data_IF_641364920015
#
_entry.id   IF_641364920015
#
_cell.length_a   1.000
_cell.length_b   1.000
_cell.length_c   1.000
_cell.angle_alpha   90.00
_cell.angle_beta   90.00
_cell.angle_gamma   90.00
#
_symmetry.space_group_name_H-M   'P 1'
#
loop_
_entity.id
_entity.type
_entity.pdbx_description
1 polymer ?
#
# COMPACT_ATOMS: atom_id res chain seq x y z
N UNK A 1 -54.43 33.75 -13.03
CA UNK A 1 -53.71 33.91 -14.28
C UNK A 1 -53.35 32.37 -14.91
N UNK A 2 -53.58 32.54 -16.11
CA UNK A 2 -53.20 31.72 -17.22
C UNK A 2 -52.18 31.39 -17.05
N UNK A 3 -51.25 30.14 -16.97
CA UNK A 3 -49.54 29.81 -17.08
C UNK A 3 -49.41 29.70 -18.28
N UNK A 4 -50.53 29.30 -19.38
CA UNK A 4 -50.32 29.43 -21.18
C UNK A 4 -50.17 30.49 -21.71
N UNK A 5 -50.88 31.57 -20.72
CA UNK A 5 -50.47 32.87 -21.31
C UNK A 5 -48.91 33.75 -20.91
N UNK A 6 -48.59 33.05 -19.85
CA UNK A 6 -47.33 33.78 -19.32
C UNK A 6 -46.29 32.75 -20.63
N UNK A 7 -46.77 31.84 -20.43
CA UNK A 7 -45.39 30.85 -21.50
C UNK A 7 -45.40 31.65 -22.42
N UNK A 8 -46.73 32.38 -23.61
CA UNK A 8 -46.73 32.54 -24.57
C UNK A 8 -45.75 33.88 -24.69
N UNK A 9 -46.06 34.67 -24.20
CA UNK A 9 -44.98 36.09 -23.86
C UNK A 9 -43.86 35.53 -23.37
N UNK A 10 -43.66 34.85 -22.76
CA UNK A 10 -41.81 34.43 -22.31
C UNK A 10 -41.50 33.66 -23.79
N UNK A 11 -42.02 33.16 -24.51
CA UNK A 11 -41.74 32.66 -26.35
C UNK A 11 -41.38 33.65 -26.83
N UNK A 12 -42.35 34.81 -26.91
CA UNK A 12 -42.15 35.84 -27.52
C UNK A 12 -41.21 36.94 -27.10
N UNK A 13 -41.06 37.15 -25.75
CA UNK A 13 -39.51 37.32 -25.76
C UNK A 13 -38.13 36.73 -26.06
N UNK A 14 -38.38 35.48 -25.49
CA UNK A 14 -37.48 35.04 -26.35
C UNK A 14 -36.44 34.92 -27.60
N UNK A 15 -38.37 34.84 -28.42
CA UNK A 15 -38.27 34.95 -30.24
C UNK A 15 -37.83 36.57 -30.50
N UNK A 16 -38.48 37.77 -29.86
CA UNK A 16 -37.77 39.09 -29.91
C UNK A 16 -36.40 39.31 -30.00
N UNK A 17 -35.75 38.58 -29.13
CA UNK A 17 -33.91 38.57 -28.74
C UNK A 17 -34.01 40.19 -27.64
N UNK A 18 -35.00 40.95 -27.30
CA UNK A 18 -34.64 41.58 -26.66
C UNK A 18 -34.58 41.25 -25.33
N UNK A 19 -34.33 40.48 -24.71
CA UNK A 19 -34.21 39.88 -23.33
C UNK A 19 -32.58 39.13 -23.35
N UNK A 20 -32.00 38.90 -24.61
CA UNK A 20 -30.31 38.42 -24.27
C UNK A 20 -30.57 37.31 -24.03
N UNK A 21 -32.00 36.49 -23.36
CA UNK A 21 -32.04 35.38 -23.11
C UNK A 21 -31.56 34.17 -22.86
N UNK A 22 -31.05 33.97 -24.62
CA UNK A 22 -29.87 32.76 -25.27
C UNK A 22 -28.34 32.65 -24.69
N UNK A 23 -28.16 34.60 -24.78
CA UNK A 23 -26.41 34.26 -24.26
C UNK A 23 -26.43 33.84 -22.73
N UNK A 24 -27.92 34.37 -21.70
CA UNK A 24 -27.58 34.06 -20.32
C UNK A 24 -27.77 32.77 -20.38
N UNK A 25 -28.58 32.09 -20.96
CA UNK A 25 -28.63 30.79 -20.93
C UNK A 25 -27.57 29.78 -21.60
N UNK A 26 -27.08 30.32 -22.29
CA UNK A 26 -25.54 29.74 -22.71
C UNK A 26 -24.33 29.96 -21.81
N UNK A 27 -24.49 31.20 -21.22
CA UNK A 27 -23.86 31.81 -19.95
C UNK A 27 -24.09 30.64 -18.62
N UNK A 28 -25.27 29.94 -18.79
CA UNK A 28 -25.45 29.44 -17.45
C UNK A 28 -24.82 27.88 -17.72
N UNK A 29 -25.79 27.66 -19.19
CA UNK A 29 -24.52 26.73 -19.27
C UNK A 29 -23.26 25.85 -19.33
N UNK A 30 -22.58 27.14 -20.08
CA UNK A 30 -21.06 26.98 -19.86
C UNK A 30 -20.67 26.85 -18.45
N UNK A 31 -21.25 27.74 -17.43
CA UNK A 31 -20.64 27.54 -16.49
C UNK A 31 -21.15 26.67 -15.42
N UNK A 32 -22.05 25.68 -15.69
CA UNK A 32 -23.00 24.03 -14.90
C UNK A 32 -21.64 23.54 -16.15
N UNK A 33 -21.82 23.31 -17.12
CA UNK A 33 -20.28 22.91 -17.24
C UNK A 33 -19.08 22.55 -17.14
N UNK A 34 -18.70 24.10 -17.11
CA UNK A 34 -17.22 24.34 -16.31
C UNK A 34 -17.35 23.52 -14.91
N UNK A 35 -18.09 23.56 -14.50
CA UNK A 35 -18.32 23.27 -12.80
C UNK A 35 -18.24 21.98 -12.72
N UNK A 36 -19.20 21.34 -13.46
CA UNK A 36 -19.16 19.89 -13.86
C UNK A 36 -17.95 18.86 -14.26
N UNK A 37 -17.20 19.93 -14.94
CA UNK A 37 -15.97 19.54 -15.55
C UNK A 37 -15.10 19.30 -14.55
N UNK A 38 -14.77 20.52 -13.48
CA UNK A 38 -13.92 20.96 -12.74
C UNK A 38 -14.08 19.61 -11.47
N UNK A 39 -15.42 19.30 -11.22
CA UNK A 39 -15.50 18.20 -10.13
C UNK A 39 -15.41 16.87 -11.02
N UNK A 40 -15.21 16.65 -11.75
CA UNK A 40 -15.13 15.59 -11.98
C UNK A 40 -13.20 15.61 -12.49
N UNK A 41 -12.86 16.39 -12.92
CA UNK A 41 -11.00 16.30 -12.90
C UNK A 41 -10.51 16.38 -11.47
N UNK A 42 -11.41 16.83 -10.56
CA UNK A 42 -10.95 16.81 -9.45
C UNK A 42 -10.74 15.67 -8.85
N UNK A 43 -11.92 14.80 -8.95
CA UNK A 43 -12.23 13.55 -8.06
C UNK A 43 -10.92 12.41 -8.85
N UNK A 44 -11.38 12.47 -10.15
CA UNK A 44 -10.29 11.48 -11.01
C UNK A 44 -8.65 11.68 -10.31
N UNK A 45 -8.43 13.44 -10.25
CA UNK A 45 -6.75 13.90 -9.73
C UNK A 45 -6.98 12.79 -8.06
N UNK A 46 -7.87 13.00 -7.34
CA UNK A 46 -7.57 12.33 -5.85
C UNK A 46 -7.91 11.42 -5.91
N UNK A 47 -8.39 10.38 -6.75
CA UNK A 47 -8.50 8.87 -7.05
C UNK A 47 -6.75 8.42 -7.27
N UNK A 48 -5.92 9.16 -8.57
CA UNK A 48 -4.86 8.66 -8.96
C UNK A 48 -3.85 9.23 -8.03
N UNK A 49 -4.12 9.72 -7.25
CA UNK A 49 -3.02 10.14 -6.18
C UNK A 49 -3.44 9.09 -4.74
N UNK A 50 -4.79 8.86 -4.37
CA UNK A 50 -4.93 7.63 -3.31
C UNK A 50 -4.52 6.41 -4.35
N UNK A 51 -4.61 5.95 -5.16
CA UNK A 51 -3.56 5.28 -5.96
C UNK A 51 -2.07 4.58 -5.76
N UNK A 52 -1.80 6.28 -6.39
CA UNK A 52 -0.06 6.32 -6.48
C UNK A 52 0.72 5.89 -4.48
N UNK A 53 -0.41 6.69 -3.95
CA UNK A 53 0.01 6.58 -2.39
C UNK A 53 -0.21 5.14 -2.35
N UNK A 54 -1.36 4.18 -2.07
CA UNK A 54 -1.33 2.78 -2.12
C UNK A 54 -0.32 2.05 -2.40
N UNK A 55 0.09 1.97 -3.90
CA UNK A 55 0.95 1.23 -4.98
C UNK A 55 2.23 1.51 -4.85
N UNK A 56 2.69 2.81 -3.84
CA UNK A 56 4.15 3.48 -3.72
C UNK A 56 4.47 2.59 -2.29
N UNK A 57 3.63 1.93 -1.45
CA UNK A 57 3.56 1.49 -0.29
C UNK A 57 3.66 2.90 0.86
N UNK A 58 3.64 3.64 0.89
CA UNK A 58 3.56 4.65 1.52
C UNK A 58 2.35 4.67 2.93
N UNK A 59 1.33 4.14 2.21
CA UNK A 59 -0.08 3.65 3.58
C UNK A 59 0.46 2.69 4.22
N UNK A 60 1.71 1.78 4.14
CA UNK A 60 2.02 0.94 5.19
C UNK A 60 2.83 1.61 6.03
N UNK A 61 2.23 0.85 7.32
CA UNK A 61 2.71 1.70 8.76
C UNK A 61 3.60 0.66 9.42
N UNK A 62 4.92 0.85 10.07
CA UNK A 62 5.62 -0.46 10.40
C UNK A 62 5.75 0.10 12.12
N UNK A 63 5.99 -0.52 12.91
CA UNK A 63 6.71 -0.63 14.36
C UNK A 63 7.56 -1.69 14.23
N UNK A 64 8.74 -1.30 14.78
CA UNK A 64 9.76 -2.20 14.82
C UNK A 64 10.08 -2.14 16.33
N UNK A 65 10.39 -3.32 16.79
CA UNK A 65 10.65 -4.03 17.90
C UNK A 65 11.26 -5.36 18.18
N UNK A 66 13.24 -5.39 18.33
CA UNK A 66 13.48 -6.67 18.01
C UNK A 66 13.12 -7.36 18.54
N UNK A 67 12.84 -9.09 18.27
CA UNK A 67 12.18 -9.84 18.63
C UNK A 67 11.16 -10.15 19.61
N UNK A 68 10.11 -8.78 19.50
CA UNK A 68 8.92 -8.23 20.31
C UNK A 68 7.59 -8.08 19.41
N UNK A 69 7.38 -9.04 18.23
CA UNK A 69 6.55 -8.94 17.87
C UNK A 69 6.15 -10.10 17.57
N UNK A 70 4.84 -11.02 18.46
CA UNK A 70 4.09 -11.48 17.79
C UNK A 70 3.50 -12.08 16.37
N UNK A 71 3.62 -13.23 15.71
CA UNK A 71 3.37 -13.10 14.69
C UNK A 71 1.23 -12.96 14.29
N UNK A 72 0.77 -14.20 14.85
CA UNK A 72 -0.55 -14.19 15.64
C UNK A 72 -1.28 -12.50 16.23
N UNK A 73 -0.30 -11.42 16.97
CA UNK A 73 -0.90 -10.78 16.81
C UNK A 73 -0.98 -9.62 15.64
N UNK A 74 0.13 -9.46 15.34
CA UNK A 74 0.43 -8.46 14.19
C UNK A 74 -0.45 -8.98 13.31
N UNK A 75 -0.50 -10.39 12.65
CA UNK A 75 -1.43 -10.46 11.77
C UNK A 75 -3.12 -10.23 11.99
N UNK A 76 -3.49 -10.22 13.05
CA UNK A 76 -4.57 -10.30 13.84
C UNK A 76 -5.48 -8.66 13.74
N UNK A 77 -4.12 -7.71 13.02
CA UNK A 77 -4.45 -6.29 12.82
C UNK A 77 -5.36 -5.65 11.64
N UNK A 78 -5.55 -7.35 10.92
CA UNK A 78 -6.39 -6.91 9.84
C UNK A 78 -7.96 -7.21 10.06
N UNK A 79 -7.92 -7.44 10.94
CA UNK A 79 -9.37 -7.21 12.02
C UNK A 79 -10.01 -5.92 12.02
N UNK A 80 -8.60 -4.75 12.01
CA UNK A 80 -9.13 -3.87 13.05
C UNK A 80 -10.09 -2.89 12.04
N UNK A 81 -10.38 -1.91 12.07
CA UNK A 81 -10.97 -0.96 10.99
C UNK A 81 -10.09 -0.15 10.50
N UNK A 82 -9.64 0.04 9.25
CA UNK A 82 -8.71 0.88 8.56
C UNK A 82 -7.63 0.25 8.30
N UNK A 83 -7.40 -1.18 8.50
CA UNK A 83 -6.14 -1.84 8.44
C UNK A 83 -6.60 -2.98 7.28
N UNK A 84 -6.80 -3.42 6.31
CA UNK A 84 -6.77 -4.12 5.66
C UNK A 84 -5.50 -5.48 5.40
N UNK A 85 -4.73 -4.82 5.59
CA UNK A 85 -3.48 -6.39 5.76
C UNK A 85 -2.56 -5.85 6.27
N UNK A 86 -2.27 -6.53 7.43
CA UNK A 86 -0.62 -6.54 8.15
C UNK A 86 0.13 -7.54 8.03
N UNK A 87 1.42 -7.63 8.66
CA UNK A 87 2.26 -9.09 8.52
C UNK A 87 3.47 -8.58 9.29
N UNK A 88 4.20 -9.47 9.85
CA UNK A 88 5.54 -9.08 10.69
C UNK A 88 6.50 -10.02 9.68
N UNK A 89 7.65 -9.29 9.72
CA UNK A 89 9.36 -9.43 9.45
C UNK A 89 9.76 -9.39 10.34
N UNK A 90 10.97 -10.42 9.95
CA UNK A 90 12.37 -10.71 10.85
C UNK A 90 13.27 -10.65 9.59
N UNK A 91 14.57 -10.50 10.22
CA UNK A 91 16.61 -10.25 9.32
C UNK A 91 16.77 -11.58 9.69
N UNK A 92 16.81 -12.52 8.79
CA UNK A 92 17.86 -13.40 9.15
C UNK A 92 19.04 -13.70 8.55
N UNK A 93 19.60 -14.29 9.36
CA UNK A 93 21.40 -14.75 8.26
C UNK A 93 21.17 -14.45 7.09
N UNK A 94 22.19 -14.29 6.06
CA UNK A 94 21.82 -13.70 4.67
C UNK A 94 22.10 -15.02 3.84
N UNK A 95 21.07 -15.43 3.20
CA UNK A 95 21.25 -16.58 2.00
C UNK A 95 22.56 -16.81 0.90
N UNK A 96 22.89 -17.62 1.09
CA UNK A 96 24.26 -18.13 0.08
C UNK A 96 24.23 -19.06 -0.75
N UNK A 97 24.20 -19.17 -2.16
CA UNK A 97 23.78 -20.00 -3.07
C UNK A 97 25.16 -20.90 -3.33
N UNK A 98 24.70 -22.11 -3.93
CA UNK A 98 25.52 -23.06 -3.72
C UNK A 98 26.52 -22.76 -5.15
N UNK A 99 25.97 -22.25 -5.95
CA UNK A 99 26.84 -21.83 -6.79
C UNK A 99 27.56 -20.58 -7.26
N UNK A 100 27.09 -19.39 -5.82
CA UNK A 100 27.81 -18.04 -5.81
C UNK A 100 28.12 -18.25 -4.29
N UNK A 101 29.34 -19.29 -3.89
CA UNK A 101 29.51 -19.09 -2.08
C UNK A 101 30.24 -17.85 -1.86
N UNK A 102 30.68 -16.67 -2.30
CA UNK A 102 31.02 -15.95 -1.78
C UNK A 102 30.45 -14.37 -2.16
N UNK A 103 29.14 -14.70 -2.27
CA UNK A 103 27.77 -13.81 -2.89
C UNK A 103 26.83 -14.25 -1.71
N UNK A 104 25.94 -13.39 -0.95
CA UNK A 104 25.32 -13.46 0.22
C UNK A 104 24.00 -12.83 -0.30
N UNK A 105 22.78 -12.85 0.03
CA UNK A 105 21.35 -11.93 -0.40
C UNK A 105 20.97 -12.26 0.61
N UNK A 106 19.96 -10.69 1.49
CA UNK A 106 19.18 -10.60 2.29
C UNK A 106 18.20 -11.44 2.14
N UNK A 107 17.84 -11.97 3.53
CA UNK A 107 17.01 -12.89 3.86
C UNK A 107 15.97 -12.69 4.94
N UNK A 108 15.07 -12.72 4.85
CA UNK A 108 13.84 -12.21 6.03
C UNK A 108 12.88 -13.50 6.43
N UNK A 109 12.88 -13.57 7.67
CA UNK A 109 11.44 -14.10 7.61
C UNK A 109 10.35 -13.97 7.48
N UNK A 110 8.96 -14.09 7.06
CA UNK A 110 7.32 -13.18 7.26
C UNK A 110 6.84 -14.31 7.74
N UNK A 111 5.99 -13.62 8.48
CA UNK A 111 4.42 -13.97 8.95
C UNK A 111 3.44 -14.68 7.47
N UNK A 112 2.64 -15.38 7.58
CA UNK A 112 1.53 -15.60 6.67
C UNK A 112 0.81 -14.31 6.25
N UNK A 113 0.75 -13.47 7.93
CA UNK A 113 -0.64 -12.19 6.92
C UNK A 113 0.85 -11.43 5.90
N UNK A 114 2.37 -11.28 6.01
CA UNK A 114 2.80 -10.25 5.42
C UNK A 114 3.02 -10.78 4.11
N UNK A 115 2.50 -11.93 3.05
CA UNK A 115 2.11 -12.32 2.28
C UNK A 115 1.23 -11.39 1.39
N UNK A 116 -0.13 -11.12 2.68
CA UNK A 116 -0.99 -9.83 1.66
C UNK A 116 -0.54 -8.84 1.78
N UNK A 117 0.41 -8.47 2.47
CA UNK A 117 0.90 -6.70 2.79
C UNK A 117 1.79 -6.47 1.37
N UNK A 118 2.30 -8.02 1.02
CA UNK A 118 2.72 -7.51 -0.93
C UNK A 118 1.89 -8.00 -1.36
N UNK A 119 0.42 -8.42 -1.36
CA UNK A 119 -0.20 -8.71 -2.51
C UNK A 119 0.30 -10.06 -3.35
N UNK A 120 0.74 -10.87 -2.19
CA UNK A 120 1.09 -12.34 -2.28
C UNK A 120 0.12 -13.25 -2.60
N UNK A 121 0.33 -14.24 -3.34
CA UNK A 121 -0.79 -15.59 -3.42
C UNK A 121 -0.72 -15.96 -1.67
N UNK A 122 -1.75 -16.39 -1.33
CA UNK A 122 -1.89 -17.35 0.25
C UNK A 122 -1.11 -18.64 -0.42
N UNK A 123 0.11 -19.01 0.05
CA UNK A 123 0.91 -19.95 0.02
C UNK A 123 0.13 -21.25 1.01
N UNK A 124 0.10 -22.00 0.55
CA UNK A 124 -0.07 -23.74 1.38
C UNK A 124 0.91 -24.10 1.63
N UNK A 125 2.04 -23.62 1.78
CA UNK A 125 3.36 -24.39 1.93
C UNK A 125 4.61 -23.75 1.89
N UNK A 126 5.62 -24.68 2.31
CA UNK A 126 7.25 -24.49 2.10
C UNK A 126 7.94 -23.96 1.08
N UNK A 127 7.91 -22.82 0.67
CA UNK A 127 8.29 -22.22 0.00
C UNK A 127 9.14 -20.63 0.14
N UNK A 128 9.65 -19.80 -1.10
CA UNK A 128 10.56 -18.66 -0.91
C UNK A 128 9.97 -17.60 -1.96
N UNK A 129 9.17 -16.60 -1.38
CA UNK A 129 9.59 -15.50 -2.38
C UNK A 129 10.73 -14.53 -2.77
N UNK A 130 10.68 -14.36 -4.16
CA UNK A 130 12.34 -13.99 -4.27
C UNK A 130 12.06 -12.26 -5.09
N UNK A 131 12.33 -11.00 -4.98
CA UNK A 131 11.94 -9.94 -6.16
C UNK A 131 12.46 -10.08 -6.68
N UNK A 132 11.55 -9.57 -7.79
CA UNK A 132 12.18 -9.70 -9.21
C UNK A 132 13.29 -8.82 -9.42
N UNK A 133 13.61 -8.11 -8.91
CA UNK A 133 15.58 -8.04 -9.52
C UNK A 133 16.58 -9.14 -9.28
N UNK A 134 16.13 -9.50 -8.22
CA UNK A 134 16.94 -10.79 -7.84
C UNK A 134 17.34 -11.84 -8.31
N UNK A 135 15.64 -12.06 -8.86
CA UNK A 135 14.95 -13.32 -10.25
C UNK A 135 15.74 -13.37 -11.19
N UNK A 136 15.56 -12.09 -11.54
CA UNK A 136 16.41 -11.17 -13.21
C UNK A 136 17.69 -11.67 -12.79
N UNK A 137 18.29 -11.01 -11.96
CA UNK A 137 19.94 -11.61 -11.52
C UNK A 137 19.67 -12.80 -11.76
N UNK A 138 19.70 -13.74 -11.16
CA UNK A 138 19.86 -15.07 -11.08
C UNK A 138 19.03 -16.08 -11.94
N UNK A 139 18.30 -15.50 -13.29
CA UNK A 139 17.96 -16.13 -13.97
C UNK A 139 16.81 -17.38 -13.92
N UNK A 140 16.14 -16.80 -12.76
CA UNK A 140 15.26 -18.07 -12.04
C UNK A 140 13.96 -17.65 -11.86
N UNK A 141 13.57 -18.03 -12.00
CA UNK A 141 11.63 -17.81 -11.81
C UNK A 141 10.58 -18.94 -10.57
N UNK A 142 9.71 -18.42 -11.01
CA UNK A 142 8.63 -19.39 -9.78
C UNK A 142 8.42 -20.49 -10.29
N UNK A 143 8.54 -21.44 -9.50
CA UNK A 143 8.56 -23.18 -9.28
C UNK A 143 10.05 -23.55 -9.04
N UNK A 144 10.99 -22.60 -9.57
CA UNK A 144 12.37 -23.66 -9.86
C UNK A 144 12.86 -23.21 -8.26
N UNK A 145 14.01 -24.40 -8.56
CA UNK A 145 14.73 -24.62 -7.05
C UNK A 145 15.94 -24.25 -6.81
N UNK A 146 16.59 -23.44 -5.57
CA UNK A 146 17.66 -22.58 -5.69
C UNK A 146 17.85 -23.29 -4.48
N UNK A 147 19.44 -24.16 -5.05
CA UNK A 147 20.45 -24.69 -4.44
C UNK A 147 21.61 -23.48 -3.39
N UNK A 148 20.88 -23.89 -2.30
CA UNK A 148 21.85 -22.87 -1.31
C UNK A 148 23.30 -23.80 -0.35
N UNK A 149 23.47 -23.05 0.63
CA UNK A 149 24.78 -24.11 1.33
C UNK A 149 23.91 -24.64 2.45
N UNK A 150 22.57 -24.30 3.08
CA UNK A 150 21.63 -24.73 4.07
C UNK A 150 20.97 -26.01 3.22
N UNK A 151 20.65 -25.97 1.99
CA UNK A 151 19.77 -26.82 1.48
C UNK A 151 18.77 -26.17 0.08
N UNK A 152 18.16 -26.97 -0.30
CA UNK A 152 17.13 -26.39 -1.36
C UNK A 152 16.17 -25.70 -1.30
N UNK A 153 16.15 -24.66 -1.51
CA UNK A 153 14.77 -23.30 -1.30
C UNK A 153 14.24 -23.28 -2.57
N UNK A 154 12.82 -23.88 -2.65
CA UNK A 154 11.50 -24.05 -4.13
C UNK A 154 11.59 -21.98 -3.97
N UNK A 155 11.51 -21.37 -4.74
CA UNK A 155 10.63 -20.50 -5.27
C UNK A 155 9.18 -20.61 -5.87
N UNK A 156 8.29 -19.83 -5.38
CA UNK A 156 6.88 -20.00 -5.25
C UNK A 156 6.45 -19.03 -5.87
N UNK A 157 6.85 -18.19 -5.36
CA UNK A 157 6.49 -16.15 -6.33
C UNK A 157 7.82 -15.42 -6.21
N UNK A 158 7.06 -14.35 -7.57
CA UNK A 158 8.32 -13.15 -7.41
C UNK A 158 7.31 -12.22 -7.33
N UNK A 159 7.87 -11.28 -6.16
CA UNK A 159 7.28 -10.08 -6.33
C UNK A 159 8.15 -8.71 -5.99
N UNK A 160 7.70 -7.72 -6.39
CA UNK A 160 7.62 -6.80 -6.91
C UNK A 160 8.22 -5.66 -5.71
N UNK A 161 9.79 -4.97 -5.89
CA UNK A 161 9.98 -4.29 -5.10
C UNK A 161 10.45 -3.14 -5.64
N UNK A 162 9.95 -1.92 -6.46
CA UNK A 162 10.66 -0.89 -7.00
C UNK A 162 11.56 -0.16 -5.95
N UNK A 163 12.18 1.01 -6.44
CA UNK A 163 13.15 2.00 -5.87
C UNK A 163 12.21 3.14 -6.15
N UNK A 164 11.29 3.15 -5.65
CA UNK A 164 10.15 4.46 -5.69
C UNK A 164 10.15 5.34 -4.09
N UNK A 165 11.22 5.29 -3.45
CA UNK A 165 11.93 5.65 -1.91
C UNK A 165 11.42 4.71 -0.87
N UNK A 166 10.33 3.11 -0.74
CA UNK A 166 9.88 2.54 0.07
C UNK A 166 11.60 2.19 0.41
N UNK A 167 11.53 0.71 1.59
CA UNK A 167 12.55 0.51 2.13
C UNK A 167 13.35 -0.39 1.35
N UNK A 168 14.51 -0.35 1.02
CA UNK A 168 15.13 -0.41 0.03
C UNK A 168 15.43 -2.30 0.31
N UNK A 169 15.69 -3.00 1.73
CA UNK A 169 16.14 -3.93 2.25
C UNK A 169 15.34 -5.10 1.73
N UNK A 170 14.19 -4.90 0.90
CA UNK A 170 13.17 -6.03 0.19
C UNK A 170 13.67 -6.19 -1.20
N UNK A 171 14.67 -4.74 -1.88
CA UNK A 171 14.44 -4.95 -3.32
C UNK A 171 15.13 -6.02 -4.47
N UNK A 172 16.62 -6.55 -2.81
CA UNK A 172 16.92 -8.07 -3.64
C UNK A 172 17.23 -9.16 -2.42
N UNK A 173 15.94 -8.82 -2.05
CA UNK A 173 15.61 -10.06 -0.90
C UNK A 173 14.93 -11.12 -1.17
N UNK A 174 15.23 -11.91 -0.15
CA UNK A 174 14.55 -13.21 -0.78
C UNK A 174 13.79 -13.40 1.18
N UNK A 175 12.32 -13.67 0.58
CA UNK A 175 11.15 -13.91 1.79
C UNK A 175 10.69 -15.28 2.35
N UNK A 176 10.90 -15.81 3.06
CA UNK A 176 10.51 -17.16 3.52
C UNK A 176 9.41 -17.27 4.55
N UNK A 177 8.69 -17.67 4.42
CA UNK A 177 7.22 -17.76 5.09
C UNK A 177 7.93 -18.79 6.31
N UNK A 178 7.40 -18.57 7.55
CA UNK A 178 7.45 -18.97 9.03
C UNK A 178 5.64 -18.77 9.61
N UNK A 179 5.19 -20.11 9.90
CA UNK A 179 4.15 -20.03 11.03
C UNK A 179 4.45 -19.53 12.15
N UNK A 180 5.51 -19.31 13.30
CA UNK A 180 5.50 -19.76 14.36
C UNK A 180 7.02 -18.86 14.51
N UNK A 181 7.29 -18.00 15.84
CA UNK A 181 8.62 -17.37 16.00
C UNK A 181 8.30 -15.84 16.55
N UNK A 182 9.37 -15.04 16.78
CA UNK A 182 9.43 -14.33 17.38
C UNK A 182 9.81 -12.87 16.46
N UNK A 183 9.09 -11.97 15.90
CA UNK A 183 9.57 -11.24 15.32
C UNK A 183 9.95 -9.72 15.34
N UNK A 184 10.64 -9.05 14.34
CA UNK A 184 11.43 -7.73 14.71
C UNK A 184 10.45 -6.56 14.36
N UNK A 185 9.54 -6.61 13.67
CA UNK A 185 8.64 -5.71 12.58
C UNK A 185 7.48 -6.04 12.54
N UNK A 186 6.13 -5.60 12.42
CA UNK A 186 5.41 -5.57 12.39
C UNK A 186 4.51 -4.51 11.26
N UNK A 187 4.33 -4.92 10.14
CA UNK A 187 3.67 -3.63 8.58
C UNK A 187 2.52 -4.21 8.66
N UNK A 188 1.44 -2.70 8.60
CA UNK A 188 0.65 -2.58 8.32
C UNK A 188 0.09 -1.90 7.56
N UNK A 189 -0.95 -2.20 6.08
CA UNK A 189 -1.92 -1.24 5.50
C UNK A 189 -2.30 -0.27 6.37
N UNK A 190 -2.50 0.87 6.39
CA UNK A 190 -3.12 2.05 6.81
C UNK A 190 -3.64 2.40 6.15
N UNK A 191 -5.28 2.37 5.83
CA UNK A 191 -6.39 2.97 4.95
C UNK A 191 -8.04 3.23 4.99
N UNK A 192 -8.65 4.67 5.30
CA UNK A 192 -7.92 5.73 5.49
C UNK A 192 -6.99 5.97 6.69
N UNK A 193 -6.25 6.84 6.57
CA UNK A 193 -4.89 7.24 7.48
C UNK A 193 -5.87 7.69 8.85
N UNK A 194 -5.94 7.33 9.50
CA UNK A 194 -6.91 7.67 11.34
C UNK A 194 -4.99 7.56 12.49
N UNK A 195 -6.03 8.41 13.38
CA UNK A 195 -4.51 8.25 14.18
C UNK A 195 -4.74 7.09 15.24
N UNK A 196 -5.89 6.03 15.15
CA UNK A 196 -5.93 5.01 16.13
C UNK A 196 -5.26 3.99 15.76
N UNK A 197 -4.53 4.01 14.19
CA UNK A 197 -4.18 2.58 14.17
C UNK A 197 -2.80 2.62 14.18
N UNK A 198 -2.01 3.96 14.56
CA UNK A 198 -0.75 4.30 15.44
C UNK A 198 -0.49 3.63 16.82
N UNK A 199 -2.05 3.62 17.30
CA UNK A 199 -1.87 3.13 18.61
C UNK A 199 -2.11 1.22 18.87
N UNK A 200 -2.88 0.59 17.52
CA UNK A 200 -2.89 -0.59 16.79
C UNK A 200 -1.54 -1.20 16.88
N UNK A 201 -0.97 -0.47 16.39
CA UNK A 201 0.28 -1.00 15.66
C UNK A 201 1.18 -0.81 17.11
N UNK A 202 1.22 -0.15 18.09
CA UNK A 202 2.17 -0.16 18.94
C UNK A 202 2.02 -1.55 20.18
N UNK A 203 0.26 -1.68 19.46
CA UNK A 203 -0.32 -3.41 20.76
C UNK A 203 0.78 -4.22 20.54
N UNK A 204 0.79 -4.34 19.13
CA UNK A 204 1.28 -5.32 18.87
C UNK A 204 2.89 -5.64 19.43
N UNK A 205 3.55 -5.00 19.95
CA UNK A 205 4.69 -5.26 20.48
C UNK A 205 4.25 -5.77 21.70
N UNK A 206 4.76 -6.75 22.27
CA UNK A 206 4.99 -7.62 23.77
C UNK A 206 5.66 -6.59 24.46
N UNK A 207 6.18 -6.42 25.48
CA UNK A 207 7.25 -5.98 26.82
C UNK A 207 7.66 -7.50 27.60
N UNK A 208 8.47 -7.76 26.71
CA UNK A 208 9.13 -8.87 27.73
C UNK A 208 9.74 -7.84 29.13
N UNK A 209 9.77 -8.64 30.68
CA UNK A 209 10.14 -8.19 31.52
C UNK A 209 11.58 -7.75 31.36
N UNK A 210 12.22 -7.29 32.21
CA UNK A 210 13.47 -6.65 31.53
C UNK A 210 13.51 -5.76 30.46
N UNK A 211 12.74 -5.70 29.50
CA UNK A 211 13.13 -5.41 28.01
C UNK A 211 13.35 -4.05 27.75
N UNK A 212 14.42 -3.11 27.38
CA UNK A 212 14.70 -2.10 26.56
C UNK A 212 14.82 -1.41 25.60
N UNK A 213 13.68 -2.53 24.59
CA UNK A 213 13.94 -1.92 23.21
C UNK A 213 13.18 -1.10 23.09
N UNK A 214 13.28 0.00 22.04
CA UNK A 214 12.47 0.88 22.06
C UNK A 214 11.41 0.76 20.71
N UNK A 215 10.12 0.57 20.84
CA UNK A 215 8.98 0.42 19.93
C UNK A 215 9.12 1.95 19.19
N UNK A 216 9.56 1.58 18.03
CA UNK A 216 9.71 2.84 16.90
C UNK A 216 8.53 2.93 15.77
N UNK A 217 7.75 3.35 15.72
CA UNK A 217 6.43 3.45 14.46
C UNK A 217 7.66 4.12 13.24
N UNK A 218 7.30 3.89 12.29
CA UNK A 218 8.16 4.22 10.65
C UNK A 218 6.68 4.07 9.77
N UNK A 219 6.83 3.91 8.62
CA UNK A 219 6.48 4.20 7.14
C UNK A 219 7.93 3.50 5.95
N UNK A 220 6.81 2.67 5.30
CA UNK A 220 7.64 1.73 3.98
C UNK A 220 8.07 2.69 3.39
N UNK A 221 7.72 3.78 2.99
CA UNK A 221 7.82 4.47 1.92
C UNK A 221 7.49 6.26 2.78
N UNK A 222 8.63 7.22 2.16
CA UNK A 222 8.40 7.87 3.05
C UNK A 222 8.62 8.89 2.12
N UNK A 223 8.35 9.15 0.80
CA UNK A 223 8.80 9.60 -0.12
C UNK A 223 7.66 10.92 -0.45
N UNK A 224 6.48 10.42 0.04
CA UNK A 224 4.83 10.75 -0.31
C UNK A 224 4.06 11.69 0.87
N UNK A 225 4.96 11.53 2.05
CA UNK A 225 4.86 11.61 3.13
C UNK A 225 3.88 10.99 3.92
N UNK A 226 3.64 11.30 5.30
CA UNK A 226 2.92 10.01 6.52
C UNK A 226 0.97 10.08 6.32
N UNK A 227 0.70 11.15 5.53
CA UNK A 227 -0.94 11.26 5.48
C UNK A 227 -0.63 11.94 3.96
N UNK A 228 -1.77 11.57 3.62
CA UNK A 228 -2.30 12.00 1.97
C UNK A 228 -2.65 13.28 2.20
N UNK A 229 -2.30 14.54 1.64
CA UNK A 229 -2.87 15.99 1.65
C UNK A 229 -3.45 15.80 0.36
N UNK A 230 -4.94 16.03 0.57
CA UNK A 230 -5.90 16.01 -0.32
C UNK A 230 -6.02 17.50 -0.76
N UNK A 231 -5.93 18.84 -0.11
CA UNK A 231 -6.27 20.20 0.41
C UNK A 231 -5.54 21.25 -0.23
N UNK A 232 -3.82 20.25 -0.82
CA UNK A 232 -2.88 21.44 -0.82
C UNK A 232 -2.50 21.56 -2.41
N UNK A 233 -3.01 22.21 -3.01
CA UNK A 233 -2.93 22.74 -4.74
C UNK A 233 -4.30 23.55 -4.88
#
# INVERSE_FOLDING_TARGET
>A
MRPSAILSEALRNLRSGTSRAVLLAAAVAILAAGATIADAVTVDSLTRRAETYLASGAAIRTVVSRQQIDIPSCDALDRAQGVPTAGALREEQPLRLAALPGTSFPRFAVSPGFARVLELPPEGGSGAFVSRSLAETLGVSAGDALPTTEGVIRITSIFEWPEDGRDKRLGRAVLVPVPVGAMDECWALVWPATTDSDGLLRATAFAAPDSKTPVILGQVNKSLGSTLDVASE
#
